data_IF_066138463149
#
_entry.id   IF_066138463149
#
_cell.length_a   1.000
_cell.length_b   1.000
_cell.length_c   1.000
_cell.angle_alpha   90.00
_cell.angle_beta   90.00
_cell.angle_gamma   90.00
#
_symmetry.space_group_name_H-M   'P 1'
#
loop_
_entity.id
_entity.type
_entity.pdbx_description
1 polymer ?
#
# COMPACT_ATOMS: atom_id res chain seq x y z
N UNK A 1 0.47 -1.73 -20.22
CA UNK A 1 0.46 -1.70 -18.79
C UNK A 1 1.92 -1.33 -18.36
N UNK A 2 2.28 -1.88 -17.24
CA UNK A 2 3.29 -1.11 -16.72
C UNK A 2 4.09 -2.88 -16.41
N UNK A 3 3.85 -4.09 -16.84
CA UNK A 3 4.31 -5.28 -16.56
C UNK A 3 4.32 -5.66 -15.26
N UNK A 4 3.67 -5.10 -14.19
CA UNK A 4 3.73 -5.71 -12.49
C UNK A 4 2.70 -7.06 -12.38
N UNK A 5 3.35 -8.00 -12.39
CA UNK A 5 2.15 -9.15 -12.33
C UNK A 5 1.47 -9.98 -11.10
N UNK A 6 2.14 -9.67 -10.09
CA UNK A 6 2.07 -10.09 -8.59
C UNK A 6 2.02 -8.61 -7.27
N UNK A 7 1.18 -8.82 -6.54
CA UNK A 7 1.16 -7.78 -5.29
C UNK A 7 0.93 -8.63 -4.32
N UNK A 8 0.70 -8.21 -3.01
CA UNK A 8 0.07 -8.67 -2.05
C UNK A 8 -0.62 -7.56 -1.15
N UNK A 9 -2.20 -7.93 -0.61
CA UNK A 9 -2.90 -6.95 -0.29
C UNK A 9 -3.29 -7.24 0.98
N UNK A 10 -3.39 -6.59 1.71
CA UNK A 10 -3.61 -6.68 3.07
C UNK A 10 -4.60 -5.28 3.67
N UNK A 11 -5.64 -5.72 4.50
CA UNK A 11 -6.87 -4.53 4.53
C UNK A 11 -6.00 -4.15 6.44
N UNK A 12 -5.88 -2.79 6.36
CA UNK A 12 -4.71 -2.34 7.73
C UNK A 12 -5.75 -1.19 8.59
N UNK A 13 -5.57 -0.36 9.19
CA UNK A 13 -6.31 0.45 10.24
C UNK A 13 -5.45 1.49 10.29
N UNK A 14 -5.19 2.73 9.62
CA UNK A 14 -5.02 3.41 9.47
C UNK A 14 -5.43 5.41 10.66
N UNK A 15 -4.17 5.46 11.38
CA UNK A 15 -4.37 6.61 12.09
C UNK A 15 -4.11 7.78 11.43
N UNK A 16 -3.93 9.08 11.78
CA UNK A 16 -3.65 10.59 11.09
C UNK A 16 -4.33 11.61 11.25
N UNK A 17 -4.23 12.89 10.08
CA UNK A 17 -5.08 13.71 9.86
C UNK A 17 -5.96 13.78 9.85
N UNK A 18 -6.76 12.55 8.93
CA UNK A 18 -8.08 12.29 8.72
C UNK A 18 -8.62 11.73 9.67
N UNK A 19 -9.10 12.72 10.70
CA UNK A 19 -9.70 12.50 12.09
C UNK A 19 -11.18 10.98 11.31
N UNK A 20 -10.94 10.68 12.43
CA UNK A 20 -12.17 9.39 12.34
C UNK A 20 -13.74 10.11 12.67
N UNK A 21 -14.94 9.24 12.72
CA UNK A 21 -16.20 9.32 12.98
C UNK A 21 -16.13 8.72 14.53
N UNK A 22 -16.90 10.05 14.97
CA UNK A 22 -17.67 9.15 16.22
C UNK A 22 -18.71 8.32 16.30
N UNK A 23 -18.82 7.13 16.63
CA UNK A 23 -19.69 6.29 16.64
C UNK A 23 -20.43 6.18 17.76
N UNK A 24 -21.70 6.35 17.78
CA UNK A 24 -22.92 5.81 19.08
C UNK A 24 -22.64 4.53 19.31
N UNK A 25 -21.73 3.51 20.02
CA UNK A 25 -22.23 2.41 20.03
C UNK A 25 -22.97 2.03 21.62
N UNK A 26 -24.32 1.26 21.41
CA UNK A 26 -25.11 1.23 22.50
C UNK A 26 -25.01 2.23 24.04
N UNK A 27 -25.28 3.64 23.54
CA UNK A 27 -25.04 4.66 24.07
C UNK A 27 -24.07 4.99 25.08
N UNK A 28 -23.01 4.54 24.37
CA UNK A 28 -21.20 4.76 24.92
C UNK A 28 -20.39 5.47 23.71
N UNK A 29 -20.21 6.67 23.67
CA UNK A 29 -19.38 7.75 22.33
C UNK A 29 -18.46 7.03 22.32
N UNK A 30 -17.76 6.81 20.90
CA UNK A 30 -16.51 5.63 20.75
C UNK A 30 -15.45 6.91 19.66
N UNK A 31 -14.78 7.44 20.01
CA UNK A 31 -14.23 8.08 19.12
C UNK A 31 -13.24 6.32 17.91
N UNK A 32 -13.60 6.83 17.07
CA UNK A 32 -12.81 5.68 15.95
C UNK A 32 -11.93 6.46 15.71
N UNK A 33 -10.61 6.26 16.69
CA UNK A 33 -9.70 7.02 15.94
C UNK A 33 -8.85 6.34 14.37
N UNK A 34 -9.04 5.16 14.25
CA UNK A 34 -8.52 4.21 13.12
C UNK A 34 -9.74 4.47 12.01
N UNK A 35 -9.14 4.28 10.66
CA UNK A 35 -10.23 4.29 9.58
C UNK A 35 -9.42 3.09 8.54
N UNK A 36 -10.66 1.94 8.19
CA UNK A 36 -9.95 0.96 7.55
C UNK A 36 -9.11 1.60 6.23
N UNK A 37 -8.21 0.80 5.71
CA UNK A 37 -7.49 0.93 4.55
C UNK A 37 -6.78 -0.18 3.93
N UNK A 38 -6.40 0.33 2.74
CA UNK A 38 -5.65 -1.57 2.28
C UNK A 38 -4.18 -0.73 2.34
N UNK A 39 -3.18 -2.06 2.30
CA UNK A 39 -2.19 -1.70 2.09
C UNK A 39 -1.68 -2.55 1.28
N UNK A 40 -0.85 -2.11 -0.01
CA UNK A 40 -0.80 -3.02 -0.78
C UNK A 40 0.90 -2.75 -0.72
N UNK A 41 1.74 -3.72 -1.14
CA UNK A 41 3.16 -4.44 -1.27
C UNK A 41 3.27 -5.13 -2.70
N UNK A 42 3.99 -4.27 -3.24
CA UNK A 42 4.66 -5.03 -4.58
C UNK A 42 5.85 -4.55 -4.74
N UNK A 43 6.59 -5.73 -5.10
CA UNK A 43 8.09 -5.81 -5.50
C UNK A 43 8.64 -5.19 -7.03
N UNK A 44 9.36 -4.30 -7.40
CA UNK A 44 9.57 -4.61 -9.10
C UNK A 44 10.94 -4.08 -9.44
N UNK A 45 11.56 -4.39 -10.36
CA UNK A 45 12.55 -4.14 -10.19
C UNK A 45 13.39 -2.33 -10.51
N UNK A 46 14.52 -2.39 -10.22
CA UNK A 46 14.66 -0.66 -9.84
C UNK A 46 14.43 0.19 -11.39
N UNK A 47 14.30 -0.04 -12.08
CA UNK A 47 14.04 0.71 -13.37
C UNK A 47 12.97 1.25 -14.06
N UNK A 48 11.65 0.26 -12.53
CA UNK A 48 10.51 0.31 -12.98
C UNK A 48 9.88 1.12 -11.75
N UNK A 49 10.53 1.53 -11.07
CA UNK A 49 10.32 2.24 -9.19
C UNK A 49 9.74 3.65 -9.49
N UNK A 50 10.35 4.52 -10.33
CA UNK A 50 9.33 6.03 -10.47
C UNK A 50 8.21 5.67 -11.25
N UNK A 51 8.03 4.96 -12.08
CA UNK A 51 7.25 4.35 -13.55
C UNK A 51 5.97 4.26 -12.59
N UNK A 52 6.27 3.38 -11.23
CA UNK A 52 5.17 2.43 -10.27
C UNK A 52 4.64 3.85 -9.83
N UNK A 53 5.53 4.06 -8.92
CA UNK A 53 5.43 5.50 -7.80
C UNK A 53 4.22 6.27 -8.74
N UNK A 54 4.98 6.94 -9.54
CA UNK A 54 4.21 7.98 -10.38
C UNK A 54 2.56 7.77 -10.57
N UNK A 55 2.71 6.30 -11.10
CA UNK A 55 0.88 5.68 -11.28
C UNK A 55 0.06 5.28 -10.31
N UNK A 56 0.74 5.00 -9.19
CA UNK A 56 0.32 4.57 -8.03
C UNK A 56 -0.14 5.93 -7.30
N UNK A 57 0.06 7.51 -7.70
CA UNK A 57 0.45 8.28 -6.85
C UNK A 57 -1.28 8.99 -7.80
N UNK A 58 -1.18 8.60 -9.15
CA UNK A 58 -2.12 9.00 -9.92
C UNK A 58 -3.47 8.60 -9.77
N UNK A 59 -3.31 7.15 -9.40
CA UNK A 59 -4.65 6.53 -9.72
C UNK A 59 -4.96 6.49 -8.16
N UNK A 60 -4.34 6.27 -7.09
CA UNK A 60 -5.18 6.82 -5.67
C UNK A 60 -5.53 8.22 -5.36
N UNK A 61 -4.72 9.38 -6.20
CA UNK A 61 -5.43 10.51 -5.23
C UNK A 61 -6.51 10.80 -5.75
N UNK A 62 -6.72 11.34 -5.02
CA UNK A 62 -8.67 12.22 -4.67
C UNK A 62 -8.40 13.50 -5.01
N UNK A 63 -7.28 13.77 -3.79
CA UNK A 63 -7.01 15.24 -3.47
C UNK A 63 -7.70 15.49 -2.24
N UNK A 64 -8.44 14.51 -1.76
CA UNK A 64 -9.02 14.68 -0.42
C UNK A 64 -7.47 14.57 0.75
N UNK A 65 -8.00 14.96 2.18
CA UNK A 65 -7.53 14.53 3.45
C UNK A 65 -7.66 12.87 3.25
N UNK A 66 -6.69 11.91 3.42
CA UNK A 66 -6.57 10.38 3.86
C UNK A 66 -6.33 9.98 2.45
N UNK A 67 -5.73 9.93 1.14
CA UNK A 67 -5.13 9.39 0.30
C UNK A 67 -4.02 8.26 0.57
N UNK A 68 -3.67 8.85 1.59
CA UNK A 68 -2.34 7.46 2.13
C UNK A 68 -1.29 7.69 1.87
N UNK A 69 -0.21 7.07 1.66
CA UNK A 69 0.95 7.41 1.10
C UNK A 69 1.95 6.37 0.40
N UNK A 70 3.17 6.62 0.06
CA UNK A 70 3.67 5.42 -0.67
C UNK A 70 5.16 5.56 0.05
N UNK A 71 5.34 4.63 0.40
CA UNK A 71 6.40 4.22 1.27
C UNK A 71 7.64 3.43 -0.21
N UNK A 72 8.55 3.52 -0.39
CA UNK A 72 9.76 2.85 -1.13
C UNK A 72 10.74 2.38 -0.38
N UNK A 73 11.39 1.36 -0.24
CA UNK A 73 12.03 0.22 0.56
C UNK A 73 12.94 -0.27 -0.29
N UNK A 74 14.15 -0.45 -0.41
CA UNK A 74 15.58 -1.58 -0.77
C UNK A 74 14.98 -2.73 -0.31
N UNK A 75 14.97 -3.67 -1.41
CA UNK A 75 14.73 -5.42 -1.51
C UNK A 75 16.60 -5.73 -1.87
N UNK A 76 16.89 -6.55 -0.78
CA UNK A 76 18.41 -6.53 -0.82
C UNK A 76 18.48 -7.96 -2.21
N UNK A 77 17.74 -8.61 -1.77
CA UNK A 77 17.24 -10.10 -2.26
C UNK A 77 16.07 -10.46 -2.71
N UNK A 78 15.42 -11.05 -3.57
CA UNK A 78 14.20 -11.65 -4.26
C UNK A 78 14.50 -13.04 -4.49
N UNK A 79 13.95 -14.24 -3.61
CA UNK A 79 13.91 -15.51 -3.97
C UNK A 79 12.47 -15.99 -4.36
N UNK A 80 12.18 -16.64 -5.45
CA UNK A 80 11.29 -17.48 -6.00
C UNK A 80 11.11 -18.52 -5.45
N UNK A 81 10.24 -19.09 -4.58
CA UNK A 81 9.97 -20.45 -4.30
C UNK A 81 9.88 -21.27 -4.91
N UNK A 82 8.83 -21.33 -5.97
CA UNK A 82 9.05 -22.42 -6.54
C UNK A 82 9.65 -22.98 -8.07
N UNK A 83 10.95 -22.03 -7.92
CA UNK A 83 12.14 -22.06 -9.22
C UNK A 83 13.41 -21.89 -8.71
N UNK A 84 13.61 -21.24 -7.49
CA UNK A 84 15.08 -20.87 -6.95
C UNK A 84 15.29 -19.87 -7.76
N UNK A 85 14.98 -19.17 -8.73
CA UNK A 85 15.36 -18.02 -9.39
C UNK A 85 15.14 -16.97 -8.22
N UNK A 86 16.39 -16.02 -8.44
CA UNK A 86 16.68 -15.54 -7.57
C UNK A 86 17.05 -13.71 -8.17
N UNK A 87 16.87 -12.52 -7.32
CA UNK A 87 16.84 -10.92 -7.70
C UNK A 87 16.07 -10.59 -8.82
N UNK A 88 16.36 -10.05 -9.87
CA UNK A 88 15.44 -9.11 -10.52
C UNK A 88 14.49 -10.67 -11.26
N UNK A 89 14.86 -11.26 -11.57
CA UNK A 89 14.04 -12.58 -12.29
C UNK A 89 12.82 -12.99 -11.60
N UNK A 90 13.05 -13.22 -9.93
CA UNK A 90 12.47 -13.98 -9.13
C UNK A 90 10.63 -12.45 -9.00
N UNK A 91 11.05 -11.44 -9.60
CA UNK A 91 9.81 -10.08 -9.30
C UNK A 91 9.19 -10.80 -10.40
#
# INVERSE_FOLDING_TARGET
>A
GLGVVGMTVTEVRGFGRQKGHTELYRGSEYTVDFLPKVKIEVVVPEHLVDKVVSTIVAAAKTGSIGDGKVFVLPIDESIRIRTGETGESAV
#
